data_IF_739324460963
#
_entry.id   IF_739324460963
#
_cell.length_a   1.000
_cell.length_b   1.000
_cell.length_c   1.000
_cell.angle_alpha   90.00
_cell.angle_beta   90.00
_cell.angle_gamma   90.00
#
_symmetry.space_group_name_H-M   'P 1'
#
loop_
_entity.id
_entity.type
_entity.pdbx_description
1 polymer ?
#
# COMPACT_ATOMS: atom_id res chain seq x y z
N UNK A 1 10.03 3.53 11.14
CA UNK A 1 10.87 2.28 10.27
C UNK A 1 12.01 1.65 11.06
N UNK A 2 11.82 0.83 10.92
CA UNK A 2 13.01 -0.50 11.33
C UNK A 2 13.00 -1.26 9.91
N UNK A 3 14.39 -1.06 9.46
CA UNK A 3 15.31 -1.53 8.37
C UNK A 3 15.81 -3.14 8.76
N UNK A 4 16.37 -4.25 7.98
CA UNK A 4 17.49 -5.12 8.79
C UNK A 4 17.85 -5.60 7.13
N UNK A 5 19.06 -5.61 6.98
CA UNK A 5 19.57 -6.73 6.34
C UNK A 5 19.83 -7.94 6.20
N UNK A 6 18.90 -8.27 7.49
CA UNK A 6 19.26 -9.53 8.37
C UNK A 6 20.39 -9.84 9.11
N UNK A 7 21.04 -9.30 9.38
CA UNK A 7 22.43 -9.09 10.10
C UNK A 7 22.06 -8.27 11.16
N UNK A 8 21.84 -7.18 10.67
CA UNK A 8 21.67 -5.88 11.79
C UNK A 8 20.41 -5.27 11.58
N UNK A 9 20.12 -4.42 12.17
CA UNK A 9 18.78 -3.62 12.48
C UNK A 9 19.12 -1.97 12.67
N UNK A 10 18.83 -1.32 11.66
CA UNK A 10 18.31 0.44 11.94
C UNK A 10 17.42 1.01 11.74
N UNK A 11 16.95 1.57 12.80
CA UNK A 11 15.72 2.81 13.28
C UNK A 11 16.12 4.12 11.65
N UNK A 12 15.03 3.93 10.64
CA UNK A 12 14.94 5.08 10.30
C UNK A 12 13.44 6.21 10.18
N UNK A 13 13.73 7.32 10.35
CA UNK A 13 12.70 8.33 10.48
C UNK A 13 12.49 8.87 8.62
N UNK A 14 11.17 9.18 8.48
CA UNK A 14 10.79 9.92 7.30
C UNK A 14 11.19 11.22 7.37
N UNK A 15 12.03 11.61 6.36
CA UNK A 15 12.63 13.28 6.35
C UNK A 15 11.17 14.02 5.58
N UNK A 16 11.02 13.74 4.79
CA UNK A 16 9.85 13.86 3.78
C UNK A 16 8.74 12.37 3.98
N UNK A 17 7.31 13.00 3.19
CA UNK A 17 6.61 11.63 3.12
C UNK A 17 6.80 10.70 1.97
N UNK A 18 6.54 9.53 2.54
CA UNK A 18 7.16 8.45 1.35
C UNK A 18 5.62 7.60 1.01
N UNK A 19 4.93 7.93 0.35
CA UNK A 19 4.04 7.01 0.03
C UNK A 19 4.08 5.43 -0.08
N UNK A 20 5.10 4.84 -0.21
CA UNK A 20 5.26 3.74 -0.40
C UNK A 20 5.44 2.73 0.88
N UNK A 21 5.80 3.29 1.90
CA UNK A 21 6.15 3.39 3.31
C UNK A 21 4.61 3.06 4.38
N UNK A 22 3.54 4.28 4.04
CA UNK A 22 2.80 3.80 4.42
C UNK A 22 1.58 2.36 3.79
N UNK A 23 1.83 1.88 2.32
CA UNK A 23 1.32 0.86 2.53
C UNK A 23 1.86 -0.31 2.81
N UNK A 24 3.49 -0.25 2.87
CA UNK A 24 4.63 -1.14 3.10
C UNK A 24 3.83 -2.06 4.81
N UNK A 25 4.19 -3.22 3.74
CA UNK A 25 3.96 -4.42 5.49
C UNK A 25 5.04 -4.88 6.01
N UNK A 26 4.83 -5.28 7.09
CA UNK A 26 6.15 -5.74 7.30
C UNK A 26 6.42 -6.69 7.14
N UNK A 27 8.39 -7.17 6.75
CA UNK A 27 9.10 -7.86 6.42
C UNK A 27 8.89 -7.75 4.35
N UNK A 28 8.59 -6.45 4.00
CA UNK A 28 8.89 -5.83 2.34
C UNK A 28 10.17 -5.59 2.85
N UNK A 29 10.49 -5.75 1.43
CA UNK A 29 12.07 -5.83 0.89
C UNK A 29 11.81 -3.95 0.21
N UNK A 30 12.85 -3.69 0.40
CA UNK A 30 13.43 -2.14 -0.29
C UNK A 30 14.82 -2.08 -0.70
N UNK A 31 14.86 -1.23 -1.37
CA UNK A 31 16.37 -1.12 -1.49
C UNK A 31 16.45 0.79 -1.46
N UNK A 32 17.61 0.78 -0.96
CA UNK A 32 17.81 2.42 -0.62
C UNK A 32 19.16 2.73 -1.61
N UNK A 33 18.93 3.62 -2.33
CA UNK A 33 19.43 4.43 -3.60
C UNK A 33 20.89 5.21 -2.92
N UNK A 34 21.99 5.52 -3.61
CA UNK A 34 22.57 6.18 -3.28
C UNK A 34 22.88 7.02 -2.13
N UNK A 35 23.81 7.19 -1.03
CA UNK A 35 24.11 7.81 -0.02
C UNK A 35 22.87 7.89 0.45
N UNK A 36 22.34 6.81 1.73
CA UNK A 36 21.26 7.34 2.57
C UNK A 36 21.94 8.06 3.30
N UNK A 37 21.08 8.97 4.03
CA UNK A 37 21.69 10.09 4.97
C UNK A 37 21.63 9.70 6.46
N UNK A 38 22.38 9.22 6.69
CA UNK A 38 22.55 8.72 8.22
C UNK A 38 22.83 10.14 9.20
N UNK A 39 22.47 9.95 10.38
CA UNK A 39 22.66 11.32 11.35
C UNK A 39 22.00 10.34 12.98
N UNK A 40 23.47 10.13 13.90
CA UNK A 40 23.01 9.76 14.84
C UNK A 40 22.51 8.64 15.32
N UNK A 41 23.19 7.69 14.32
CA UNK A 41 22.22 6.24 14.02
C UNK A 41 21.22 6.41 13.47
N UNK A 42 20.48 7.30 13.19
CA UNK A 42 19.40 7.14 12.58
C UNK A 42 19.47 7.26 10.84
N UNK A 43 18.55 6.53 10.26
CA UNK A 43 18.54 7.11 8.42
C UNK A 43 17.06 7.85 8.46
N UNK A 44 17.80 9.03 8.00
CA UNK A 44 16.66 9.99 7.25
C UNK A 44 16.18 9.82 5.97
N UNK A 45 14.88 8.86 5.50
CA UNK A 45 14.88 8.22 4.64
C UNK A 45 14.09 9.70 3.66
N UNK A 46 14.23 9.65 2.47
CA UNK A 46 13.29 10.44 1.48
C UNK A 46 12.59 9.61 0.50
N UNK A 47 12.26 10.28 -0.88
CA UNK A 47 11.44 9.11 -1.51
C UNK A 47 12.29 8.63 -2.27
N UNK A 48 12.98 9.81 -3.10
CA UNK A 48 14.01 9.31 -3.79
C UNK A 48 15.36 8.66 -3.92
N UNK A 49 15.22 8.18 -2.80
CA UNK A 49 16.50 7.17 -1.87
C UNK A 49 15.86 5.84 -1.67
N UNK A 50 14.27 5.59 -1.98
CA UNK A 50 13.85 4.39 -1.31
C UNK A 50 12.66 3.86 -2.25
N UNK A 51 12.65 2.66 -2.69
CA UNK A 51 11.71 2.09 -3.78
C UNK A 51 11.31 0.95 -2.67
N UNK A 52 10.30 0.94 -2.41
CA UNK A 52 9.80 -0.31 -1.86
C UNK A 52 9.19 -1.93 -3.14
N UNK A 53 10.05 -2.65 -2.62
CA UNK A 53 10.31 -3.94 -3.58
C UNK A 53 8.84 -4.52 -3.64
N UNK A 54 8.30 -5.47 -4.50
CA UNK A 54 6.85 -6.41 -4.77
C UNK A 54 5.89 -5.38 -4.62
N UNK A 55 5.52 -3.90 -4.43
CA UNK A 55 4.45 -3.27 -4.71
C UNK A 55 4.32 -3.05 -6.11
N UNK A 56 3.51 -3.29 -6.99
CA UNK A 56 3.20 -2.85 -7.92
C UNK A 56 3.49 -1.79 -8.72
N UNK A 57 4.49 -1.20 -8.99
CA UNK A 57 4.42 0.20 -9.61
C UNK A 57 3.83 0.85 -10.77
N UNK A 58 3.16 1.19 -10.42
CA UNK A 58 1.93 2.18 -11.33
C UNK A 58 2.71 3.02 -11.43
N UNK A 59 3.84 3.33 -12.61
CA UNK A 59 4.12 4.58 -12.94
C UNK A 59 2.99 5.49 -13.06
N UNK A 60 3.18 6.91 -12.78
CA UNK A 60 1.99 7.78 -13.21
C UNK A 60 2.10 7.84 -14.46
N UNK A 61 3.25 7.62 -15.18
CA UNK A 61 3.18 8.15 -16.87
C UNK A 61 2.29 6.77 -17.34
N UNK A 62 2.07 5.93 -16.59
CA UNK A 62 0.99 5.06 -17.11
C UNK A 62 -0.27 4.37 -16.56
N UNK A 63 -0.81 5.37 -15.46
CA UNK A 63 -1.80 5.91 -14.76
C UNK A 63 -3.01 6.94 -15.50
N UNK A 64 -2.14 7.38 -16.85
CA UNK A 64 -2.57 8.70 -17.20
C UNK A 64 -3.36 8.34 -18.26
N UNK A 65 -2.61 6.49 -19.01
CA UNK A 65 -3.38 5.74 -20.15
C UNK A 65 -4.59 5.34 -19.35
N UNK A 66 -5.75 6.00 -18.60
CA UNK A 66 -6.74 4.57 -18.17
C UNK A 66 -7.92 5.15 -19.63
N UNK A 67 -8.10 3.90 -20.27
CA UNK A 67 -9.33 4.25 -20.99
C UNK A 67 -10.56 4.23 -20.35
N UNK A 68 -11.24 5.20 -20.49
CA UNK A 68 -12.49 5.50 -19.70
C UNK A 68 -13.49 4.30 -20.34
N UNK A 69 -13.29 3.32 -19.71
CA UNK A 69 -14.33 2.11 -19.78
C UNK A 69 -15.58 2.40 -19.43
N UNK A 70 -16.15 2.68 -20.44
CA UNK A 70 -17.81 2.93 -20.83
C UNK A 70 -18.31 1.56 -19.30
N UNK A 71 -18.92 2.41 -18.21
CA UNK A 71 -20.18 1.94 -17.19
C UNK A 71 -21.08 1.63 -18.30
N UNK A 72 -21.20 -0.25 -18.40
CA UNK A 72 -22.32 -0.62 -19.17
C UNK A 72 -23.04 -1.41 -17.98
N UNK A 73 -24.37 -0.63 -17.40
CA UNK A 73 -24.99 -1.10 -16.37
C UNK A 73 -25.13 -2.32 -16.19
N UNK A 74 -24.46 -3.70 -15.21
CA UNK A 74 -25.31 -4.57 -15.02
C UNK A 74 -27.08 -4.47 -14.25
N UNK A 75 -27.77 -5.25 -14.74
CA UNK A 75 -29.42 -4.72 -14.47
C UNK A 75 -29.35 -5.65 -13.15
N UNK A 76 -29.82 -5.12 -11.93
CA UNK A 76 -29.80 -6.11 -10.22
C UNK A 76 -30.97 -7.65 -10.42
N UNK A 77 -30.07 -8.03 -10.07
CA UNK A 77 -30.06 -9.16 -9.64
C UNK A 77 -32.12 -9.66 -8.70
N UNK A 78 -32.03 -10.54 -9.14
CA UNK A 78 -33.98 -11.05 -8.33
C UNK A 78 -33.48 -11.00 -6.49
N UNK A 79 -34.78 -10.61 -5.96
CA UNK A 79 -35.02 -10.71 -4.65
C UNK A 79 -35.22 -11.99 -4.55
N UNK A 80 -33.78 -12.15 -3.31
CA UNK A 80 -34.03 -13.51 -2.59
C UNK A 80 -34.95 -13.16 -1.16
N UNK A 81 -35.49 -14.72 -1.57
CA UNK A 81 -36.89 -14.90 -0.84
C UNK A 81 -36.77 -15.18 0.28
N UNK A 82 -37.09 -14.44 1.49
CA UNK A 82 -36.74 -14.85 2.98
C UNK A 82 -37.55 -15.56 3.56
N UNK A 83 -37.63 -17.21 3.96
CA UNK A 83 -38.35 -17.69 4.72
C UNK A 83 -39.12 -17.36 5.98
N UNK A 84 -39.78 -16.71 6.12
CA UNK A 84 -40.76 -16.39 7.78
C UNK A 84 -40.70 -17.22 9.07
N UNK A 85 -40.27 -16.36 10.12
CA UNK A 85 -40.23 -16.98 10.94
C UNK A 85 -41.49 -16.88 11.73
N UNK A 86 -41.82 -17.56 12.21
CA UNK A 86 -42.90 -17.66 13.25
C UNK A 86 -42.93 -16.79 14.27
N UNK A 87 -43.74 -15.77 14.86
CA UNK A 87 -43.73 -15.53 15.77
C UNK A 87 -45.38 -15.80 16.50
N UNK A 88 -45.07 -16.37 17.55
CA UNK A 88 -46.21 -16.85 18.25
C UNK A 88 -46.15 -16.04 20.18
N UNK A 89 -47.21 -15.77 20.21
CA UNK A 89 -47.93 -15.00 21.39
C UNK A 89 -48.61 -13.78 21.20
N UNK A 90 -49.90 -13.86 21.91
CA UNK A 90 -50.56 -12.62 22.30
C UNK A 90 -52.29 -13.27 21.91
#
# INVERSE_FOLDING_TARGET
>A
VCLTDGSQVVCGIERKPIAALRQARPGQKLVLGNRPLLRRGLLLLEPQHLEVLGQASVSPALAAIQPSTNQRALPPAPAAIQPSLVQRAG
#
